data_IF_587087644026
#
_entry.id   IF_587087644026
#
_cell.length_a   1.000
_cell.length_b   1.000
_cell.length_c   1.000
_cell.angle_alpha   90.00
_cell.angle_beta   90.00
_cell.angle_gamma   90.00
#
_symmetry.space_group_name_H-M   'P 1'
#
loop_
_entity.id
_entity.type
_entity.pdbx_description
1 polymer ?
2 non-polymer ?
3 non-polymer ?
4 non-polymer ?
5 water ?
#
# COMPACT_ATOMS: atom_id res chain seq x y z
N UNK A 3 -1.96 -16.02 18.05
CA UNK A 3 -2.14 -16.21 19.48
C UNK A 3 -3.41 -15.54 20.01
N UNK A 4 -4.15 -16.28 20.85
CA UNK A 4 -5.38 -15.88 21.53
C UNK A 4 -5.11 -14.81 22.62
N UNK A 5 -3.93 -14.85 23.28
CA UNK A 5 -3.57 -13.83 24.28
C UNK A 5 -3.42 -12.46 23.60
N UNK A 6 -2.71 -12.42 22.44
CA UNK A 6 -2.48 -11.21 21.65
C UNK A 6 -3.79 -10.56 21.21
N UNK A 7 -4.77 -11.38 20.80
CA UNK A 7 -6.10 -10.88 20.41
C UNK A 7 -6.79 -10.25 21.62
N UNK A 8 -6.79 -10.97 22.75
CA UNK A 8 -7.41 -10.50 23.97
C UNK A 8 -6.77 -9.22 24.46
N UNK A 9 -5.43 -9.08 24.30
CA UNK A 9 -4.68 -7.87 24.68
C UNK A 9 -5.12 -6.71 23.83
N UNK A 10 -5.20 -6.91 22.51
CA UNK A 10 -5.61 -5.86 21.57
C UNK A 10 -7.07 -5.44 21.78
N UNK A 11 -7.99 -6.41 21.89
CA UNK A 11 -9.42 -6.14 22.05
C UNK A 11 -9.76 -5.46 23.38
N UNK A 12 -8.95 -5.70 24.42
CA UNK A 12 -9.15 -5.09 25.74
C UNK A 12 -8.41 -3.74 25.89
N UNK A 13 -7.58 -3.37 24.91
CA UNK A 13 -6.80 -2.13 24.99
C UNK A 13 -7.60 -0.87 24.66
N UNK A 14 -7.34 0.23 25.39
CA UNK A 14 -7.92 1.55 25.12
C UNK A 14 -7.29 2.05 23.79
N UNK A 15 -8.13 2.48 22.83
CA UNK A 15 -7.62 2.97 21.54
C UNK A 15 -7.37 4.50 21.65
N UNK A 16 -6.11 4.99 21.64
CA UNK A 16 -5.88 6.44 21.72
C UNK A 16 -6.49 7.17 20.51
N UNK A 17 -6.68 8.50 20.62
CA UNK A 17 -7.24 9.29 19.52
C UNK A 17 -6.32 9.36 18.30
N UNK A 18 -6.86 9.76 17.14
CA UNK A 18 -6.09 9.94 15.90
C UNK A 18 -5.06 11.06 16.09
N UNK A 19 -5.44 12.09 16.87
CA UNK A 19 -4.61 13.22 17.27
C UNK A 19 -3.36 12.71 18.05
N UNK A 20 -3.57 11.90 19.10
CA UNK A 20 -2.50 11.31 19.90
C UNK A 20 -1.56 10.44 19.06
N UNK A 21 -2.12 9.55 18.24
CA UNK A 21 -1.37 8.62 17.38
C UNK A 21 -0.66 9.31 16.19
N UNK A 22 -1.08 10.54 15.82
CA UNK A 22 -0.54 11.37 14.72
C UNK A 22 -0.77 10.75 13.33
N UNK A 23 -1.78 9.88 13.20
CA UNK A 23 -2.12 9.20 11.93
C UNK A 23 -2.68 10.12 10.84
N UNK A 24 -3.12 11.34 11.20
CA UNK A 24 -3.65 12.30 10.22
C UNK A 24 -2.52 13.02 9.45
N UNK A 25 -1.28 12.94 9.96
CA UNK A 25 -0.12 13.59 9.34
C UNK A 25 0.44 12.82 8.14
N UNK A 26 0.71 13.53 7.03
CA UNK A 26 1.36 12.91 5.88
C UNK A 26 2.81 12.50 6.27
N UNK A 27 3.41 13.22 7.23
CA UNK A 27 4.78 13.01 7.73
C UNK A 27 4.96 11.88 8.74
N UNK A 28 3.87 11.24 9.16
CA UNK A 28 3.86 10.12 10.11
C UNK A 28 4.97 9.07 9.87
N UNK A 29 5.59 8.60 10.94
CA UNK A 29 6.58 7.53 10.90
C UNK A 29 6.17 6.47 11.93
N UNK A 30 6.32 5.20 11.59
CA UNK A 30 5.96 4.09 12.48
C UNK A 30 7.18 3.62 13.31
N UNK A 31 8.36 4.17 13.03
CA UNK A 31 9.64 3.78 13.65
C UNK A 31 9.63 3.57 15.15
N UNK A 32 9.02 4.50 15.90
CA UNK A 32 8.98 4.47 17.36
C UNK A 32 7.82 3.63 17.91
N UNK A 33 6.91 3.18 17.02
CA UNK A 33 5.74 2.41 17.42
C UNK A 33 5.99 0.91 17.58
N UNK A 34 5.41 0.33 18.64
CA UNK A 34 5.44 -1.12 18.88
C UNK A 34 4.38 -1.76 17.94
N UNK A 35 4.42 -3.09 17.71
CA UNK A 35 3.45 -3.81 16.88
C UNK A 35 2.03 -3.56 17.42
N UNK A 36 1.88 -3.59 18.75
CA UNK A 36 0.60 -3.31 19.40
C UNK A 36 0.11 -1.91 19.03
N UNK A 37 1.00 -0.89 19.08
CA UNK A 37 0.64 0.49 18.69
C UNK A 37 0.19 0.58 17.23
N UNK A 38 0.83 -0.15 16.31
CA UNK A 38 0.40 -0.14 14.88
C UNK A 38 -1.01 -0.71 14.76
N UNK A 39 -1.32 -1.79 15.50
CA UNK A 39 -2.65 -2.41 15.51
C UNK A 39 -3.69 -1.42 16.07
N UNK A 40 -3.37 -0.67 17.17
CA UNK A 40 -4.30 0.34 17.74
C UNK A 40 -4.54 1.46 16.72
N UNK A 41 -3.47 1.91 16.02
CA UNK A 41 -3.56 2.91 14.95
C UNK A 41 -4.55 2.41 13.88
N UNK A 42 -4.45 1.12 13.50
CA UNK A 42 -5.32 0.51 12.49
C UNK A 42 -6.80 0.56 12.93
N UNK A 43 -7.11 0.20 14.19
CA UNK A 43 -8.48 0.29 14.75
C UNK A 43 -8.95 1.76 14.65
N UNK A 44 -8.08 2.70 15.05
CA UNK A 44 -8.36 4.13 14.99
C UNK A 44 -8.70 4.60 13.58
N UNK A 45 -8.01 4.06 12.55
CA UNK A 45 -8.28 4.40 11.14
C UNK A 45 -9.70 3.98 10.73
N UNK A 46 -10.13 2.73 11.05
CA UNK A 46 -11.48 2.22 10.73
C UNK A 46 -12.50 3.04 11.49
N UNK A 47 -12.21 3.36 12.76
CA UNK A 47 -13.10 4.12 13.65
C UNK A 47 -13.33 5.54 13.17
N UNK A 48 -12.25 6.29 12.89
CA UNK A 48 -12.38 7.68 12.45
C UNK A 48 -12.90 7.90 11.03
N UNK A 49 -12.86 6.85 10.19
CA UNK A 49 -13.42 6.92 8.81
C UNK A 49 -14.91 6.47 8.85
N UNK A 50 -15.44 6.29 10.07
CA UNK A 50 -16.81 5.87 10.38
C UNK A 50 -17.14 4.49 9.78
N UNK A 51 -16.17 3.57 9.74
CA UNK A 51 -16.37 2.23 9.17
C UNK A 51 -16.94 1.22 10.15
N UNK A 52 -16.56 1.34 11.43
CA UNK A 52 -16.99 0.43 12.50
C UNK A 52 -18.49 0.65 12.79
N UNK A 53 -18.92 1.93 12.92
CA UNK A 53 -20.31 2.33 13.16
C UNK A 53 -21.18 2.03 11.92
N UNK A 54 -20.78 2.53 10.75
CA UNK A 54 -21.49 2.34 9.48
C UNK A 54 -21.78 0.87 9.14
N UNK A 55 -20.74 0.02 9.19
CA UNK A 55 -20.84 -1.38 8.79
C UNK A 55 -21.07 -2.37 9.89
N UNK A 56 -21.44 -1.87 11.07
CA UNK A 56 -21.80 -2.64 12.27
C UNK A 56 -20.76 -3.74 12.59
N UNK A 57 -19.48 -3.35 12.61
CA UNK A 57 -18.36 -4.28 12.87
C UNK A 57 -18.25 -4.53 14.36
N UNK A 58 -18.15 -5.81 14.75
CA UNK A 58 -17.95 -6.20 16.15
C UNK A 58 -16.46 -5.97 16.43
N UNK A 59 -16.15 -5.38 17.60
CA UNK A 59 -14.77 -5.02 17.98
C UNK A 59 -13.80 -6.19 17.92
N UNK A 60 -14.16 -7.35 18.54
CA UNK A 60 -13.34 -8.56 18.57
C UNK A 60 -13.01 -9.08 17.17
N UNK A 61 -14.01 -9.10 16.26
CA UNK A 61 -13.86 -9.57 14.86
C UNK A 61 -12.84 -8.66 14.11
N UNK A 62 -12.96 -7.32 14.29
CA UNK A 62 -12.04 -6.36 13.66
C UNK A 62 -10.63 -6.56 14.19
N UNK A 63 -10.49 -6.70 15.53
CA UNK A 63 -9.21 -6.94 16.18
C UNK A 63 -8.58 -8.24 15.66
N UNK A 64 -9.36 -9.34 15.57
CA UNK A 64 -8.86 -10.63 15.05
C UNK A 64 -8.39 -10.50 13.59
N UNK A 65 -9.18 -9.80 12.75
CA UNK A 65 -8.86 -9.57 11.33
C UNK A 65 -7.54 -8.80 11.17
N UNK A 66 -7.35 -7.70 11.95
CA UNK A 66 -6.11 -6.89 11.94
C UNK A 66 -4.89 -7.78 12.27
N UNK A 67 -4.99 -8.61 13.32
CA UNK A 67 -3.92 -9.50 13.74
C UNK A 67 -3.65 -10.60 12.74
N UNK A 68 -4.72 -11.10 12.08
CA UNK A 68 -4.62 -12.12 11.03
C UNK A 68 -3.88 -11.53 9.80
N UNK A 69 -4.20 -10.28 9.43
CA UNK A 69 -3.51 -9.59 8.33
C UNK A 69 -2.02 -9.42 8.70
N UNK A 70 -1.74 -8.89 9.92
CA UNK A 70 -0.36 -8.69 10.40
C UNK A 70 0.46 -9.99 10.34
N UNK A 71 -0.08 -11.11 10.86
CA UNK A 71 0.64 -12.39 10.89
C UNK A 71 0.85 -13.02 9.53
N UNK A 72 0.05 -12.59 8.52
CA UNK A 72 0.19 -13.09 7.15
C UNK A 72 1.18 -12.27 6.29
N UNK A 73 1.97 -11.40 6.93
CA UNK A 73 3.09 -10.68 6.32
C UNK A 73 4.33 -11.40 6.86
N UNK A 74 5.36 -11.61 6.02
CA UNK A 74 6.55 -12.32 6.47
C UNK A 74 7.47 -11.41 7.25
N UNK A 75 8.10 -11.94 8.29
CA UNK A 75 9.05 -11.18 9.10
C UNK A 75 10.49 -11.26 8.58
N UNK A 76 10.75 -12.05 7.52
CA UNK A 76 12.09 -12.17 6.94
C UNK A 76 12.23 -11.40 5.61
N UNK A 77 11.29 -10.47 5.36
CA UNK A 77 11.23 -9.63 4.16
C UNK A 77 11.52 -8.21 4.64
N UNK A 78 12.63 -7.60 4.17
CA UNK A 78 13.09 -6.28 4.63
C UNK A 78 12.08 -5.13 4.47
N UNK A 79 11.40 -5.05 3.32
CA UNK A 79 10.48 -3.97 3.01
C UNK A 79 9.00 -4.36 2.91
N UNK A 80 8.62 -5.35 2.07
CA UNK A 80 7.21 -5.74 1.92
C UNK A 80 6.73 -6.63 3.07
N UNK A 81 6.72 -6.05 4.26
CA UNK A 81 6.30 -6.70 5.51
C UNK A 81 5.13 -5.90 6.10
N UNK A 82 4.67 -6.24 7.33
CA UNK A 82 3.55 -5.56 7.97
C UNK A 82 3.73 -4.03 8.04
N UNK A 83 4.95 -3.53 8.40
CA UNK A 83 5.16 -2.07 8.48
C UNK A 83 4.86 -1.31 7.19
N UNK A 84 5.20 -1.88 6.03
CA UNK A 84 4.90 -1.28 4.73
C UNK A 84 3.39 -1.24 4.48
N UNK A 85 2.68 -2.36 4.79
CA UNK A 85 1.22 -2.42 4.58
C UNK A 85 0.54 -1.43 5.52
N UNK A 86 1.01 -1.38 6.77
CA UNK A 86 0.50 -0.46 7.79
C UNK A 86 0.71 1.01 7.35
N UNK A 87 1.92 1.35 6.87
CA UNK A 87 2.22 2.72 6.38
C UNK A 87 1.37 3.07 5.16
N UNK A 88 1.13 2.09 4.25
CA UNK A 88 0.29 2.31 3.05
C UNK A 88 -1.15 2.68 3.52
N UNK A 89 -1.69 1.94 4.52
CA UNK A 89 -3.01 2.23 5.08
C UNK A 89 -3.01 3.58 5.78
N UNK A 90 -1.92 3.91 6.53
CA UNK A 90 -1.83 5.21 7.20
C UNK A 90 -1.83 6.32 6.17
N UNK A 91 -1.10 6.13 5.04
CA UNK A 91 -1.12 7.14 3.98
C UNK A 91 -2.53 7.26 3.39
N UNK A 92 -3.22 6.11 3.22
CA UNK A 92 -4.60 6.13 2.73
C UNK A 92 -5.46 6.96 3.69
N UNK A 93 -5.34 6.72 5.01
CA UNK A 93 -6.11 7.49 6.00
C UNK A 93 -5.80 8.98 5.92
N UNK A 94 -4.50 9.35 5.80
CA UNK A 94 -4.12 10.76 5.73
C UNK A 94 -4.67 11.44 4.47
N UNK A 95 -4.58 10.76 3.31
CA UNK A 95 -5.07 11.28 2.03
C UNK A 95 -6.60 11.45 2.07
N UNK A 96 -7.32 10.49 2.68
CA UNK A 96 -8.79 10.60 2.82
C UNK A 96 -9.19 11.76 3.74
N UNK A 97 -8.55 11.87 4.92
CA UNK A 97 -8.87 12.93 5.90
C UNK A 97 -8.27 14.29 5.55
N UNK A 98 -6.98 14.49 5.90
CA UNK A 98 -6.21 15.71 5.62
C UNK A 98 -6.19 16.05 4.12
N UNK A 99 -6.03 15.04 3.25
CA UNK A 99 -6.01 15.23 1.81
C UNK A 99 -7.36 15.46 1.15
N UNK A 100 -8.45 15.29 1.90
CA UNK A 100 -9.86 15.46 1.48
C UNK A 100 -10.37 14.55 0.36
N UNK A 101 -9.79 13.35 0.25
CA UNK A 101 -10.24 12.36 -0.72
C UNK A 101 -11.53 11.66 -0.24
N UNK A 102 -11.75 11.61 1.08
CA UNK A 102 -12.95 11.03 1.70
C UNK A 102 -14.25 11.65 1.12
N UNK A 103 -14.23 12.97 0.89
CA UNK A 103 -15.34 13.78 0.38
C UNK A 103 -15.80 13.37 -1.01
N UNK A 104 -14.89 12.73 -1.77
CA UNK A 104 -15.08 12.33 -3.17
C UNK A 104 -15.55 10.89 -3.32
N UNK A 105 -15.56 10.10 -2.22
CA UNK A 105 -15.87 8.68 -2.24
C UNK A 105 -17.05 8.27 -1.36
N UNK A 106 -17.60 7.06 -1.61
CA UNK A 106 -18.70 6.52 -0.82
C UNK A 106 -18.10 5.82 0.38
N UNK A 107 -18.93 5.46 1.39
CA UNK A 107 -18.46 4.70 2.55
C UNK A 107 -17.90 3.34 2.10
N UNK A 108 -18.55 2.69 1.08
CA UNK A 108 -18.11 1.38 0.55
C UNK A 108 -16.73 1.43 -0.07
N UNK A 109 -16.47 2.46 -0.88
CA UNK A 109 -15.18 2.66 -1.54
C UNK A 109 -14.09 2.88 -0.47
N UNK A 110 -14.38 3.69 0.60
CA UNK A 110 -13.43 3.95 1.69
C UNK A 110 -13.12 2.63 2.43
N UNK A 111 -14.19 1.87 2.80
CA UNK A 111 -14.04 0.55 3.44
C UNK A 111 -13.12 -0.35 2.60
N UNK A 112 -13.43 -0.49 1.30
CA UNK A 112 -12.63 -1.33 0.40
C UNK A 112 -11.18 -0.85 0.24
N UNK A 113 -10.96 0.48 0.13
CA UNK A 113 -9.61 1.05 0.02
C UNK A 113 -8.76 0.80 1.28
N UNK A 114 -9.36 0.95 2.47
CA UNK A 114 -8.60 0.69 3.72
C UNK A 114 -8.24 -0.79 3.83
N UNK A 115 -9.19 -1.68 3.54
CA UNK A 115 -8.93 -3.13 3.59
C UNK A 115 -7.83 -3.47 2.56
N UNK A 116 -7.98 -2.96 1.32
CA UNK A 116 -7.02 -3.22 0.25
C UNK A 116 -5.64 -2.68 0.60
N UNK A 117 -5.54 -1.46 1.18
CA UNK A 117 -4.24 -0.89 1.58
C UNK A 117 -3.50 -1.79 2.59
N UNK A 118 -4.22 -2.26 3.63
CA UNK A 118 -3.67 -3.16 4.64
C UNK A 118 -3.34 -4.55 4.07
N UNK A 119 -4.10 -5.00 3.06
CA UNK A 119 -3.96 -6.36 2.53
C UNK A 119 -3.12 -6.50 1.26
N UNK A 120 -2.79 -5.40 0.59
CA UNK A 120 -2.19 -5.37 -0.76
C UNK A 120 -0.91 -6.14 -1.01
N UNK A 121 -0.11 -6.45 0.03
CA UNK A 121 1.14 -7.19 -0.16
C UNK A 121 1.18 -8.48 0.65
N UNK A 122 0.01 -9.02 1.03
CA UNK A 122 -0.08 -10.21 1.88
C UNK A 122 0.76 -11.36 1.37
N UNK A 123 1.56 -11.93 2.27
CA UNK A 123 2.47 -13.04 2.01
C UNK A 123 3.50 -12.73 0.93
N UNK A 124 3.99 -11.47 0.89
CA UNK A 124 5.01 -11.10 -0.10
C UNK A 124 6.28 -11.88 0.22
N UNK A 125 6.86 -12.63 -0.76
CA UNK A 125 8.07 -13.42 -0.46
C UNK A 125 9.40 -12.66 -0.45
N UNK A 126 9.39 -11.36 -0.79
CA UNK A 126 10.61 -10.55 -0.81
C UNK A 126 11.34 -10.63 -2.14
N UNK A 127 10.65 -11.15 -3.17
CA UNK A 127 11.14 -11.29 -4.55
C UNK A 127 10.05 -10.78 -5.50
N UNK A 128 10.44 -10.29 -6.69
CA UNK A 128 9.54 -9.73 -7.72
C UNK A 128 8.74 -10.77 -8.50
N UNK A 129 7.78 -10.30 -9.33
CA UNK A 129 7.00 -11.16 -10.23
C UNK A 129 7.91 -11.88 -11.18
N UNK A 130 8.90 -11.14 -11.74
CA UNK A 130 9.87 -11.69 -12.69
C UNK A 130 10.62 -12.89 -12.10
N UNK A 131 10.98 -12.83 -10.80
CA UNK A 131 11.67 -13.92 -10.10
C UNK A 131 10.78 -15.18 -10.02
N UNK A 132 9.49 -15.00 -9.66
CA UNK A 132 8.52 -16.10 -9.58
C UNK A 132 8.30 -16.75 -10.94
N UNK A 133 8.29 -15.94 -12.01
CA UNK A 133 8.17 -16.44 -13.38
C UNK A 133 9.45 -17.24 -13.71
N UNK A 134 10.62 -16.66 -13.43
CA UNK A 134 11.94 -17.25 -13.69
C UNK A 134 12.20 -18.57 -12.99
N UNK A 135 11.67 -18.75 -11.79
CA UNK A 135 11.86 -19.97 -11.01
C UNK A 135 10.72 -20.96 -11.19
N UNK A 136 9.85 -20.73 -12.21
CA UNK A 136 8.70 -21.56 -12.54
C UNK A 136 7.81 -21.84 -11.33
N UNK A 137 7.49 -20.77 -10.59
CA UNK A 137 6.63 -20.80 -9.40
C UNK A 137 5.22 -21.28 -9.77
N UNK A 138 4.58 -22.06 -8.87
CA UNK A 138 3.20 -22.54 -9.08
C UNK A 138 2.24 -21.36 -9.18
N UNK A 139 2.54 -20.25 -8.46
CA UNK A 139 1.74 -19.01 -8.50
C UNK A 139 1.79 -18.40 -9.89
N UNK A 140 2.99 -18.36 -10.53
CA UNK A 140 3.18 -17.81 -11.88
C UNK A 140 2.38 -18.61 -12.89
N UNK A 141 2.30 -19.93 -12.68
CA UNK A 141 1.53 -20.83 -13.54
C UNK A 141 0.02 -20.60 -13.41
N UNK A 142 -0.52 -20.47 -12.17
CA UNK A 142 -1.95 -20.21 -11.87
C UNK A 142 -2.44 -18.88 -12.49
N UNK A 143 -1.59 -17.84 -12.49
CA UNK A 143 -2.00 -16.52 -12.97
C UNK A 143 -1.38 -16.10 -14.30
N UNK A 144 -0.93 -17.09 -15.11
CA UNK A 144 -0.36 -16.93 -16.45
C UNK A 144 0.70 -15.81 -16.55
N UNK A 145 1.59 -15.71 -15.53
CA UNK A 145 2.68 -14.71 -15.46
C UNK A 145 2.21 -13.24 -15.41
N UNK A 146 0.92 -12.98 -15.17
CA UNK A 146 0.39 -11.62 -15.14
C UNK A 146 0.00 -11.23 -13.72
N UNK A 147 0.58 -10.12 -13.21
CA UNK A 147 0.35 -9.60 -11.85
C UNK A 147 0.30 -10.79 -10.84
N UNK A 148 1.29 -11.69 -10.91
CA UNK A 148 1.37 -12.93 -10.12
C UNK A 148 1.19 -12.71 -8.62
N UNK A 149 2.07 -11.89 -8.02
CA UNK A 149 2.05 -11.55 -6.60
C UNK A 149 0.77 -10.85 -6.21
N UNK A 150 0.31 -9.89 -7.05
CA UNK A 150 -0.92 -9.13 -6.81
C UNK A 150 -2.15 -10.07 -6.72
N UNK A 151 -2.24 -11.05 -7.64
CA UNK A 151 -3.32 -12.05 -7.55
C UNK A 151 -3.16 -12.87 -6.27
N UNK A 152 -1.91 -13.19 -5.90
CA UNK A 152 -1.69 -13.96 -4.68
C UNK A 152 -2.05 -13.12 -3.44
N UNK A 153 -1.73 -11.80 -3.43
CA UNK A 153 -2.09 -10.94 -2.29
C UNK A 153 -3.62 -10.89 -2.13
N UNK A 154 -4.35 -10.77 -3.25
CA UNK A 154 -5.83 -10.78 -3.22
C UNK A 154 -6.41 -12.14 -2.74
N UNK A 155 -5.82 -13.23 -3.19
CA UNK A 155 -6.21 -14.57 -2.76
C UNK A 155 -6.07 -14.68 -1.23
N UNK A 156 -4.93 -14.22 -0.70
CA UNK A 156 -4.66 -14.21 0.75
C UNK A 156 -5.63 -13.26 1.46
N UNK A 157 -5.93 -12.11 0.84
CA UNK A 157 -6.87 -11.15 1.40
C UNK A 157 -8.24 -11.79 1.57
N UNK A 158 -8.75 -12.46 0.50
CA UNK A 158 -10.03 -13.17 0.50
C UNK A 158 -10.05 -14.29 1.55
N UNK A 159 -8.96 -15.08 1.62
CA UNK A 159 -8.80 -16.19 2.57
C UNK A 159 -9.02 -15.69 4.02
N UNK A 160 -8.39 -14.55 4.37
CA UNK A 160 -8.52 -13.95 5.72
C UNK A 160 -9.94 -13.42 5.94
N UNK A 161 -10.51 -12.75 4.92
CA UNK A 161 -11.88 -12.21 5.02
C UNK A 161 -12.93 -13.30 5.26
N UNK A 162 -12.68 -14.50 4.71
CA UNK A 162 -13.56 -15.66 4.80
C UNK A 162 -13.30 -16.55 6.03
N UNK A 163 -12.20 -16.31 6.78
CA UNK A 163 -11.80 -17.12 7.92
C UNK A 163 -12.74 -16.95 9.11
N UNK A 164 -13.07 -18.05 9.86
CA UNK A 164 -13.95 -17.90 11.03
C UNK A 164 -13.40 -16.90 12.04
N UNK A 165 -14.29 -16.04 12.54
CA UNK A 165 -13.94 -14.99 13.49
C UNK A 165 -13.25 -13.77 12.90
N UNK A 166 -12.98 -13.75 11.57
CA UNK A 166 -12.28 -12.64 10.89
C UNK A 166 -13.15 -11.91 9.86
N UNK A 167 -14.45 -12.26 9.79
CA UNK A 167 -15.39 -11.73 8.79
C UNK A 167 -15.91 -10.31 9.09
N UNK A 168 -15.05 -9.31 8.87
CA UNK A 168 -15.39 -7.89 9.09
C UNK A 168 -16.45 -7.37 8.12
N UNK A 169 -16.70 -8.12 7.02
CA UNK A 169 -17.70 -7.76 6.01
C UNK A 169 -19.03 -8.50 6.22
N UNK A 170 -19.17 -9.28 7.30
CA UNK A 170 -20.37 -10.08 7.59
C UNK A 170 -21.67 -9.28 7.71
N UNK A 171 -21.58 -8.03 8.16
CA UNK A 171 -22.71 -7.15 8.33
C UNK A 171 -23.19 -6.45 7.07
N UNK A 172 -22.45 -6.57 5.95
CA UNK A 172 -22.81 -5.95 4.66
C UNK A 172 -23.96 -6.71 4.00
N UNK A 173 -24.78 -6.02 3.18
CA UNK A 173 -25.84 -6.66 2.38
C UNK A 173 -25.12 -7.41 1.23
N UNK A 174 -25.81 -8.33 0.51
CA UNK A 174 -25.16 -9.09 -0.58
C UNK A 174 -24.57 -8.17 -1.64
N UNK A 175 -25.35 -7.19 -2.13
CA UNK A 175 -24.88 -6.25 -3.15
C UNK A 175 -23.69 -5.42 -2.67
N UNK A 176 -23.66 -5.01 -1.39
CA UNK A 176 -22.51 -4.27 -0.86
C UNK A 176 -21.28 -5.17 -0.79
N UNK A 177 -21.47 -6.42 -0.32
CA UNK A 177 -20.38 -7.39 -0.16
C UNK A 177 -19.68 -7.65 -1.51
N UNK A 178 -20.45 -7.95 -2.58
CA UNK A 178 -19.95 -8.19 -3.93
C UNK A 178 -19.23 -6.99 -4.49
N UNK A 179 -19.80 -5.77 -4.30
CA UNK A 179 -19.18 -4.51 -4.74
C UNK A 179 -17.85 -4.27 -4.02
N UNK A 180 -17.80 -4.52 -2.69
CA UNK A 180 -16.60 -4.32 -1.90
C UNK A 180 -15.48 -5.24 -2.36
N UNK A 181 -15.77 -6.56 -2.49
CA UNK A 181 -14.74 -7.53 -2.92
C UNK A 181 -14.20 -7.14 -4.28
N UNK A 182 -15.08 -6.69 -5.21
CA UNK A 182 -14.69 -6.23 -6.54
C UNK A 182 -13.72 -5.05 -6.45
N UNK A 183 -14.05 -4.03 -5.63
CA UNK A 183 -13.20 -2.85 -5.43
C UNK A 183 -11.87 -3.26 -4.82
N UNK A 184 -11.88 -4.15 -3.80
CA UNK A 184 -10.64 -4.64 -3.15
C UNK A 184 -9.74 -5.32 -4.19
N UNK A 185 -10.32 -6.22 -5.02
CA UNK A 185 -9.55 -6.93 -6.06
C UNK A 185 -8.87 -5.94 -7.00
N UNK A 186 -9.65 -4.97 -7.54
CA UNK A 186 -9.11 -3.98 -8.49
C UNK A 186 -8.05 -3.10 -7.82
N UNK A 187 -8.26 -2.75 -6.53
CA UNK A 187 -7.31 -1.91 -5.78
C UNK A 187 -5.99 -2.63 -5.52
N UNK A 188 -6.04 -3.94 -5.20
CA UNK A 188 -4.84 -4.74 -4.97
C UNK A 188 -4.09 -4.95 -6.31
N UNK A 189 -4.82 -5.37 -7.36
CA UNK A 189 -4.23 -5.57 -8.70
C UNK A 189 -3.57 -4.27 -9.23
N UNK A 190 -4.13 -3.11 -8.85
CA UNK A 190 -3.57 -1.80 -9.23
C UNK A 190 -2.15 -1.56 -8.66
N UNK A 191 -1.78 -2.24 -7.54
CA UNK A 191 -0.44 -2.09 -6.93
C UNK A 191 0.68 -2.66 -7.80
N UNK A 192 0.31 -3.30 -8.93
CA UNK A 192 1.28 -3.77 -9.91
C UNK A 192 1.67 -2.52 -10.71
N UNK A 193 2.93 -2.08 -10.57
CA UNK A 193 3.44 -0.90 -11.30
C UNK A 193 3.26 -0.98 -12.82
N UNK A 194 3.25 -2.21 -13.40
CA UNK A 194 3.01 -2.39 -14.85
C UNK A 194 1.58 -2.00 -15.22
N UNK A 195 0.62 -2.22 -14.29
CA UNK A 195 -0.77 -1.82 -14.51
C UNK A 195 -0.89 -0.30 -14.35
N UNK A 196 -0.15 0.26 -13.39
CA UNK A 196 -0.07 1.71 -13.19
C UNK A 196 0.44 2.40 -14.48
N UNK A 197 1.57 1.93 -15.06
CA UNK A 197 2.13 2.53 -16.29
C UNK A 197 1.15 2.47 -17.44
N UNK A 198 0.44 1.32 -17.54
CA UNK A 198 -0.54 1.04 -18.59
C UNK A 198 -1.73 2.00 -18.58
N UNK A 199 -2.17 2.42 -17.38
CA UNK A 199 -3.40 3.19 -17.19
C UNK A 199 -3.27 4.66 -16.83
N UNK A 200 -2.08 5.08 -16.37
CA UNK A 200 -1.85 6.45 -15.90
C UNK A 200 -2.11 7.52 -16.94
N UNK A 201 -1.74 7.24 -18.20
CA UNK A 201 -1.88 8.16 -19.32
C UNK A 201 -3.31 8.62 -19.48
N UNK A 202 -4.26 7.69 -19.30
CA UNK A 202 -5.69 7.98 -19.38
C UNK A 202 -6.11 8.95 -18.27
N UNK A 203 -5.62 8.72 -17.03
CA UNK A 203 -5.90 9.56 -15.87
C UNK A 203 -5.35 10.96 -16.07
N UNK A 204 -4.09 11.07 -16.52
CA UNK A 204 -3.44 12.36 -16.74
C UNK A 204 -4.14 13.14 -17.83
N UNK A 205 -4.63 12.47 -18.89
CA UNK A 205 -5.34 13.16 -19.97
C UNK A 205 -6.70 13.67 -19.50
N UNK A 206 -7.43 12.88 -18.70
CA UNK A 206 -8.73 13.28 -18.15
C UNK A 206 -8.59 14.55 -17.29
N UNK A 207 -7.51 14.64 -16.48
CA UNK A 207 -7.23 15.82 -15.65
C UNK A 207 -6.85 17.01 -16.54
N UNK A 208 -5.97 16.80 -17.54
CA UNK A 208 -5.48 17.84 -18.45
C UNK A 208 -6.62 18.47 -19.27
N UNK A 209 -7.58 17.65 -19.71
CA UNK A 209 -8.73 18.06 -20.52
C UNK A 209 -9.92 18.54 -19.67
N UNK A 210 -9.76 18.58 -18.32
CA UNK A 210 -10.82 18.98 -17.37
C UNK A 210 -12.05 18.08 -17.54
N UNK A 211 -11.81 16.79 -17.87
CA UNK A 211 -12.88 15.81 -18.11
C UNK A 211 -13.03 14.85 -16.94
N UNK A 212 -12.22 15.05 -15.89
CA UNK A 212 -12.22 14.20 -14.71
C UNK A 212 -13.55 14.27 -13.98
N UNK A 213 -14.26 13.14 -13.97
CA UNK A 213 -15.60 13.04 -13.40
C UNK A 213 -15.78 11.73 -12.66
N UNK A 214 -15.81 11.81 -11.34
CA UNK A 214 -15.96 10.64 -10.46
C UNK A 214 -17.34 9.96 -10.47
N UNK A 215 -18.32 10.52 -11.23
CA UNK A 215 -19.66 9.96 -11.36
C UNK A 215 -19.66 8.83 -12.41
N UNK A 216 -18.67 8.88 -13.33
CA UNK A 216 -18.46 7.88 -14.35
C UNK A 216 -17.80 6.67 -13.64
N UNK A 217 -18.44 5.48 -13.69
CA UNK A 217 -17.87 4.31 -12.98
C UNK A 217 -16.47 3.89 -13.43
N UNK A 218 -16.16 4.04 -14.73
CA UNK A 218 -14.83 3.72 -15.25
C UNK A 218 -13.78 4.66 -14.64
N UNK A 219 -14.12 5.97 -14.55
CA UNK A 219 -13.23 7.00 -13.99
C UNK A 219 -13.01 6.79 -12.48
N UNK A 220 -14.07 6.38 -11.76
CA UNK A 220 -14.00 6.09 -10.33
C UNK A 220 -12.94 4.97 -10.06
N UNK A 221 -13.05 3.84 -10.80
CA UNK A 221 -12.17 2.66 -10.71
C UNK A 221 -10.72 3.06 -11.05
N UNK A 222 -10.57 3.86 -12.13
CA UNK A 222 -9.27 4.39 -12.54
C UNK A 222 -8.67 5.25 -11.42
N UNK A 223 -9.48 6.15 -10.83
CA UNK A 223 -9.01 6.98 -9.72
C UNK A 223 -8.56 6.15 -8.49
N UNK A 224 -9.34 5.10 -8.16
CA UNK A 224 -9.04 4.22 -7.01
C UNK A 224 -7.70 3.52 -7.20
N UNK A 225 -7.42 3.10 -8.44
CA UNK A 225 -6.17 2.46 -8.85
C UNK A 225 -4.97 3.43 -8.68
N UNK A 226 -5.12 4.68 -9.15
CA UNK A 226 -4.08 5.71 -9.05
C UNK A 226 -3.80 6.02 -7.57
N UNK A 227 -4.86 6.13 -6.75
CA UNK A 227 -4.78 6.41 -5.30
C UNK A 227 -4.02 5.29 -4.59
N UNK A 228 -4.26 4.01 -5.00
CA UNK A 228 -3.56 2.84 -4.42
C UNK A 228 -2.05 2.95 -4.68
N UNK A 229 -1.64 3.26 -5.93
CA UNK A 229 -0.22 3.45 -6.28
C UNK A 229 0.36 4.60 -5.44
N UNK A 230 -0.35 5.75 -5.35
CA UNK A 230 0.10 6.92 -4.59
C UNK A 230 0.43 6.58 -3.15
N UNK A 231 -0.44 5.80 -2.49
CA UNK A 231 -0.23 5.37 -1.11
C UNK A 231 0.89 4.36 -1.03
N UNK A 232 0.94 3.43 -2.01
CA UNK A 232 1.95 2.36 -2.07
C UNK A 232 3.36 2.94 -2.11
N UNK A 233 3.56 3.99 -2.91
CA UNK A 233 4.88 4.58 -3.10
C UNK A 233 5.20 5.69 -2.12
N UNK A 234 4.26 6.03 -1.22
CA UNK A 234 4.34 7.20 -0.32
C UNK A 234 5.54 7.36 0.60
N UNK A 235 6.26 6.26 0.93
CA UNK A 235 7.46 6.37 1.76
C UNK A 235 8.48 7.28 1.05
N UNK A 236 8.44 7.30 -0.32
CA UNK A 236 9.31 8.13 -1.16
C UNK A 236 9.05 9.65 -1.00
N UNK A 237 7.94 10.02 -0.34
CA UNK A 237 7.55 11.43 -0.12
C UNK A 237 7.81 11.91 1.31
N UNK A 238 8.23 10.98 2.18
CA UNK A 238 8.42 11.26 3.61
C UNK A 238 9.58 12.22 3.89
N UNK A 239 9.61 12.89 5.07
CA UNK A 239 10.76 13.75 5.38
C UNK A 239 12.03 12.92 5.18
N UNK A 240 13.07 13.53 4.61
CA UNK A 240 14.33 12.85 4.25
C UNK A 240 14.85 11.76 5.22
N UNK A 241 15.03 12.02 6.54
CA UNK A 241 15.55 10.93 7.42
C UNK A 241 14.68 9.67 7.41
N UNK A 242 13.36 9.86 7.40
CA UNK A 242 12.39 8.76 7.34
C UNK A 242 12.48 8.06 5.96
N UNK A 243 12.47 8.84 4.85
CA UNK A 243 12.53 8.33 3.48
C UNK A 243 13.82 7.54 3.25
N UNK A 244 14.95 8.07 3.74
CA UNK A 244 16.28 7.45 3.61
C UNK A 244 16.36 6.09 4.31
N UNK A 245 15.79 5.99 5.54
CA UNK A 245 15.77 4.73 6.29
C UNK A 245 14.89 3.69 5.59
N UNK A 246 13.72 4.09 5.06
CA UNK A 246 12.86 3.18 4.30
C UNK A 246 13.56 2.77 2.98
N UNK A 247 14.20 3.73 2.27
CA UNK A 247 14.95 3.42 1.05
C UNK A 247 16.02 2.34 1.32
N UNK A 248 16.62 2.33 2.54
CA UNK A 248 17.61 1.32 2.93
C UNK A 248 16.97 -0.08 2.96
N UNK A 249 15.73 -0.16 3.47
CA UNK A 249 14.98 -1.42 3.53
C UNK A 249 14.60 -1.90 2.12
N UNK A 250 14.19 -0.96 1.25
CA UNK A 250 13.82 -1.26 -0.14
C UNK A 250 15.02 -1.88 -0.85
N UNK A 251 16.22 -1.25 -0.69
CA UNK A 251 17.45 -1.73 -1.32
C UNK A 251 17.88 -3.07 -0.75
N UNK A 252 17.77 -3.26 0.59
CA UNK A 252 18.10 -4.54 1.27
C UNK A 252 17.31 -5.68 0.64
N UNK A 253 15.98 -5.49 0.45
CA UNK A 253 15.10 -6.50 -0.13
C UNK A 253 15.48 -6.80 -1.57
N UNK A 254 15.74 -5.75 -2.39
CA UNK A 254 16.16 -5.95 -3.79
C UNK A 254 17.49 -6.72 -3.83
N UNK A 255 18.44 -6.39 -2.93
CA UNK A 255 19.74 -7.06 -2.84
C UNK A 255 19.63 -8.49 -2.33
N UNK A 256 18.64 -8.75 -1.46
CA UNK A 256 18.36 -10.09 -0.94
C UNK A 256 17.87 -10.94 -2.11
N UNK A 257 17.06 -10.35 -3.02
CA UNK A 257 16.59 -11.04 -4.23
C UNK A 257 17.79 -11.37 -5.12
N UNK A 258 18.67 -10.38 -5.35
CA UNK A 258 19.89 -10.56 -6.14
C UNK A 258 20.74 -11.70 -5.64
N UNK A 259 20.82 -11.86 -4.30
CA UNK A 259 21.58 -12.96 -3.69
C UNK A 259 20.95 -14.31 -4.08
N UNK A 260 19.61 -14.36 -4.07
CA UNK A 260 18.84 -15.57 -4.43
C UNK A 260 19.05 -15.88 -5.92
N UNK A 261 19.05 -14.84 -6.78
CA UNK A 261 19.26 -14.95 -8.24
C UNK A 261 20.66 -15.52 -8.57
N UNK A 262 21.70 -15.06 -7.86
CA UNK A 262 23.05 -15.58 -8.08
C UNK A 262 23.11 -17.07 -7.69
N UNK A 263 22.51 -17.42 -6.53
CA UNK A 263 22.54 -18.79 -6.02
C UNK A 263 21.65 -19.76 -6.81
N UNK A 264 20.35 -19.43 -6.97
CA UNK A 264 19.35 -20.26 -7.64
C UNK A 264 19.32 -20.16 -9.16
N UNK A 265 19.68 -19.00 -9.73
CA UNK A 265 19.60 -18.82 -11.20
C UNK A 265 20.93 -18.67 -11.91
N UNK A 266 22.04 -18.46 -11.15
CA UNK A 266 23.42 -18.32 -11.64
C UNK A 266 23.59 -17.16 -12.63
N UNK A 267 22.89 -16.08 -12.36
CA UNK A 267 22.94 -14.89 -13.22
C UNK A 267 23.52 -13.74 -12.46
N UNK A 268 23.98 -12.74 -13.20
CA UNK A 268 24.39 -11.48 -12.62
C UNK A 268 23.06 -10.72 -12.48
N UNK A 269 22.70 -10.25 -11.27
CA UNK A 269 21.42 -9.53 -11.14
C UNK A 269 21.44 -8.20 -11.91
N UNK A 270 20.25 -7.62 -12.15
CA UNK A 270 20.14 -6.28 -12.75
C UNK A 270 20.67 -5.32 -11.67
N UNK A 271 21.12 -4.11 -12.06
CA UNK A 271 21.65 -3.13 -11.09
C UNK A 271 20.76 -2.95 -9.88
N UNK A 272 19.44 -2.85 -10.10
CA UNK A 272 18.45 -2.67 -9.04
C UNK A 272 18.59 -3.71 -7.92
N UNK A 273 18.92 -4.95 -8.31
CA UNK A 273 19.00 -6.08 -7.39
C UNK A 273 20.44 -6.55 -7.12
N UNK A 274 21.41 -5.75 -7.53
CA UNK A 274 22.83 -6.08 -7.42
C UNK A 274 23.54 -5.25 -6.38
N UNK A 275 23.84 -5.86 -5.21
CA UNK A 275 24.54 -5.18 -4.12
C UNK A 275 25.89 -4.65 -4.56
N UNK A 276 26.55 -5.34 -5.52
CA UNK A 276 27.84 -4.90 -6.08
C UNK A 276 27.69 -3.54 -6.77
N UNK A 277 26.49 -3.25 -7.30
CA UNK A 277 26.20 -1.99 -7.98
C UNK A 277 25.35 -1.03 -7.12
N UNK A 278 25.54 -1.10 -5.78
CA UNK A 278 24.82 -0.23 -4.83
C UNK A 278 25.08 1.28 -5.05
N UNK A 279 26.19 1.63 -5.73
CA UNK A 279 26.52 3.01 -6.09
C UNK A 279 25.45 3.64 -7.02
N UNK A 280 24.62 2.80 -7.69
CA UNK A 280 23.57 3.26 -8.61
C UNK A 280 22.31 3.74 -7.91
N UNK A 281 22.16 3.45 -6.60
CA UNK A 281 20.97 3.83 -5.82
C UNK A 281 20.53 5.29 -6.01
N UNK A 282 21.38 6.32 -5.75
CA UNK A 282 20.91 7.70 -5.94
C UNK A 282 20.39 8.02 -7.33
N UNK A 283 21.12 7.62 -8.40
CA UNK A 283 20.67 7.93 -9.77
C UNK A 283 19.41 7.16 -10.15
N UNK A 284 19.26 5.94 -9.65
CA UNK A 284 18.07 5.13 -9.92
C UNK A 284 16.87 5.70 -9.19
N UNK A 285 17.08 6.20 -7.94
CA UNK A 285 16.02 6.88 -7.18
C UNK A 285 15.51 8.11 -7.93
N UNK A 286 16.44 8.91 -8.52
CA UNK A 286 16.10 10.11 -9.29
C UNK A 286 15.29 9.73 -10.55
N UNK A 287 15.78 8.75 -11.32
CA UNK A 287 15.10 8.28 -12.52
C UNK A 287 13.69 7.79 -12.23
N UNK A 288 13.55 7.03 -11.13
CA UNK A 288 12.25 6.48 -10.70
C UNK A 288 11.29 7.55 -10.23
N UNK A 289 11.76 8.54 -9.45
CA UNK A 289 10.91 9.64 -8.99
C UNK A 289 10.43 10.46 -10.21
N UNK A 290 11.35 10.78 -11.14
CA UNK A 290 10.99 11.56 -12.32
C UNK A 290 9.98 10.84 -13.24
N UNK A 291 10.24 9.55 -13.53
CA UNK A 291 9.46 8.77 -14.47
C UNK A 291 8.15 8.20 -13.95
N UNK A 292 8.07 7.92 -12.63
CA UNK A 292 6.95 7.25 -12.00
C UNK A 292 6.22 8.09 -10.97
N UNK A 293 6.97 8.68 -10.04
CA UNK A 293 6.39 9.35 -8.90
C UNK A 293 5.81 10.74 -9.06
N UNK A 294 6.59 11.64 -9.64
CA UNK A 294 6.23 13.04 -9.75
C UNK A 294 4.89 13.35 -10.39
N UNK A 295 4.61 12.77 -11.57
CA UNK A 295 3.35 13.03 -12.29
C UNK A 295 2.16 12.49 -11.52
N UNK A 296 2.37 11.41 -10.75
CA UNK A 296 1.29 10.84 -9.96
C UNK A 296 0.90 11.80 -8.83
N UNK A 297 1.91 12.28 -8.06
CA UNK A 297 1.64 13.22 -6.98
C UNK A 297 1.15 14.57 -7.46
N UNK A 298 1.59 15.00 -8.65
CA UNK A 298 1.08 16.22 -9.27
C UNK A 298 -0.42 16.01 -9.61
N UNK A 299 -0.75 14.88 -10.28
CA UNK A 299 -2.11 14.53 -10.70
C UNK A 299 -3.07 14.44 -9.49
N UNK A 300 -2.63 13.81 -8.39
CA UNK A 300 -3.40 13.73 -7.15
C UNK A 300 -3.63 15.12 -6.52
N UNK A 301 -2.62 16.00 -6.60
CA UNK A 301 -2.72 17.39 -6.11
C UNK A 301 -3.70 18.16 -6.99
N UNK A 302 -3.76 17.85 -8.29
CA UNK A 302 -4.74 18.46 -9.18
C UNK A 302 -6.15 18.02 -8.77
N UNK A 303 -6.32 16.73 -8.39
CA UNK A 303 -7.60 16.18 -7.90
C UNK A 303 -7.99 16.86 -6.57
N UNK A 304 -7.05 16.93 -5.61
CA UNK A 304 -7.30 17.58 -4.32
C UNK A 304 -6.05 18.31 -3.89
N UNK A 305 -6.12 19.64 -3.80
CA UNK A 305 -5.00 20.49 -3.43
C UNK A 305 -4.41 20.13 -2.06
N UNK A 306 -5.24 19.57 -1.16
CA UNK A 306 -4.83 19.20 0.19
C UNK A 306 -3.89 17.99 0.23
N UNK A 307 -3.70 17.31 -0.93
CA UNK A 307 -2.75 16.20 -1.08
C UNK A 307 -1.35 16.75 -1.44
N UNK A 308 -1.21 18.09 -1.59
CA UNK A 308 0.08 18.73 -1.91
C UNK A 308 1.28 18.27 -1.08
N UNK A 309 1.19 18.03 0.26
CA UNK A 309 2.39 17.57 1.01
C UNK A 309 3.09 16.35 0.40
N UNK A 310 2.35 15.41 -0.23
CA UNK A 310 2.91 14.22 -0.88
C UNK A 310 3.78 14.66 -2.05
N UNK A 311 3.30 15.63 -2.85
CA UNK A 311 4.07 16.19 -3.98
C UNK A 311 5.29 16.95 -3.46
N UNK A 312 5.09 17.80 -2.45
CA UNK A 312 6.16 18.59 -1.86
C UNK A 312 7.31 17.68 -1.37
N UNK A 313 6.96 16.62 -0.64
CA UNK A 313 7.91 15.65 -0.12
C UNK A 313 8.62 14.91 -1.23
N UNK A 314 7.87 14.52 -2.26
CA UNK A 314 8.44 13.85 -3.43
C UNK A 314 9.47 14.76 -4.14
N UNK A 315 9.15 16.06 -4.32
CA UNK A 315 10.06 17.03 -4.95
C UNK A 315 11.33 17.24 -4.12
N UNK A 316 11.18 17.41 -2.79
CA UNK A 316 12.33 17.61 -1.89
C UNK A 316 13.23 16.38 -1.86
N UNK A 317 12.66 15.16 -1.89
CA UNK A 317 13.48 13.94 -1.91
C UNK A 317 14.20 13.77 -3.24
N UNK A 318 13.53 14.11 -4.36
CA UNK A 318 14.17 14.04 -5.67
C UNK A 318 15.46 14.91 -5.67
N UNK A 319 15.38 16.16 -5.17
CA UNK A 319 16.52 17.09 -5.11
C UNK A 319 17.65 16.58 -4.21
N UNK A 320 17.30 15.96 -3.07
CA UNK A 320 18.28 15.39 -2.14
C UNK A 320 18.99 14.17 -2.74
N UNK A 321 18.25 13.28 -3.41
CA UNK A 321 18.85 12.12 -4.11
C UNK A 321 19.78 12.59 -5.23
N UNK A 322 19.34 13.60 -6.00
CA UNK A 322 20.10 14.20 -7.10
C UNK A 322 21.40 14.83 -6.56
N UNK A 323 21.34 15.47 -5.37
CA UNK A 323 22.52 16.07 -4.72
C UNK A 323 23.56 14.98 -4.40
N UNK A 324 23.10 13.78 -4.03
CA UNK A 324 23.98 12.63 -3.75
C UNK A 324 24.50 11.99 -5.05
N UNK A 325 23.66 11.90 -6.09
CA UNK A 325 23.97 11.29 -7.38
C UNK A 325 24.99 12.08 -8.22
N UNK A 326 24.86 13.42 -8.26
CA UNK A 326 25.77 14.27 -9.05
C UNK A 326 27.11 14.53 -8.38
#
# INVERSE_FOLDING_TARGET
>A
EEETRELQSLAAAVVPSAQTLKITDFSFSDFELSDLETALCTIRMFTDLNLVQNFQMKHEVLCRWILSVKKNYRKNVAYHNWRHAFNTAQCMFAALKAGKIQNKLTDLEILALLIAALSHDLDHPGVSNQFLINTNSELALMYNDESVLEHHHFDQCLMILNSPGNQILSGLSIEEYKTTLKIIKQAILATDLALYIKRRGEFFELIRKNQFNLEDPHEKELFLAMLMTACDLSAITKPWPIQQRIAELVATEFFDQGDRERKELNIEPTDLMNREKKNKIPSMQVGFIDAICLQLYEALTHVSEDCFPLLDGCRKNRQKWQALAE
#
